data_IF_062688971550
#
_entry.id   IF_062688971550
#
_cell.length_a   1.000
_cell.length_b   1.000
_cell.length_c   1.000
_cell.angle_alpha   90.00
_cell.angle_beta   90.00
_cell.angle_gamma   90.00
#
_symmetry.space_group_name_H-M   'P 1'
#
loop_
_entity.id
_entity.type
_entity.pdbx_description
1 polymer ?
#
# COMPACT_ATOMS: atom_id res chain seq x y z
N UNK A 1 -18.33 -13.44 10.11
CA UNK A 1 -18.77 -12.97 11.23
C UNK A 1 -17.61 -12.63 11.89
N UNK A 2 -17.26 -11.16 12.63
CA UNK A 2 -16.35 -10.92 12.71
C UNK A 2 -16.40 -11.72 14.14
N UNK A 3 -17.05 -11.53 14.40
CA UNK A 3 -16.98 -12.88 16.60
C UNK A 3 -17.28 -14.09 15.77
N UNK A 4 -16.90 -14.89 14.88
CA UNK A 4 -17.38 -16.44 14.67
C UNK A 4 -15.50 -16.47 14.83
N UNK A 5 -14.86 -16.97 15.74
CA UNK A 5 -13.92 -17.64 16.32
C UNK A 5 -13.75 -18.65 15.76
N UNK A 6 -14.61 -19.84 15.15
CA UNK A 6 -14.46 -20.95 14.30
C UNK A 6 -14.01 -20.41 13.09
N UNK A 7 -13.59 -19.33 12.73
CA UNK A 7 -13.43 -18.52 10.91
C UNK A 7 -11.82 -18.76 11.18
N UNK A 8 -11.01 -19.39 10.93
CA UNK A 8 -9.53 -19.14 10.75
C UNK A 8 -9.22 -17.72 10.75
N UNK A 9 -9.07 -17.13 11.63
CA UNK A 9 -8.60 -15.49 11.29
C UNK A 9 -7.02 -15.62 11.34
N UNK A 10 -6.51 -15.85 10.22
CA UNK A 10 -4.81 -15.58 10.09
C UNK A 10 -3.64 -15.74 11.17
N UNK A 11 -3.39 -17.02 11.43
CA UNK A 11 -2.59 -16.71 12.66
C UNK A 11 -1.36 -15.58 12.32
N UNK A 12 -1.70 -15.18 13.21
CA UNK A 12 0.74 -14.24 13.40
C UNK A 12 0.40 -14.77 14.68
N UNK A 13 1.33 -15.56 14.91
CA UNK A 13 2.25 -16.42 15.38
C UNK A 13 3.54 -15.33 16.06
N UNK A 14 3.63 -15.58 17.20
CA UNK A 14 4.76 -15.20 18.22
C UNK A 14 6.06 -14.76 17.27
N UNK A 15 6.14 -13.04 17.37
CA UNK A 15 7.32 -12.57 16.35
C UNK A 15 6.94 -12.23 15.20
N UNK A 16 5.60 -12.11 14.83
CA UNK A 16 4.83 -11.52 13.66
C UNK A 16 4.39 -10.53 13.78
N UNK A 17 4.50 -9.29 12.59
CA UNK A 17 3.72 -8.19 12.76
C UNK A 17 2.63 -8.32 11.77
N UNK A 18 1.64 -7.64 11.50
CA UNK A 18 0.83 -7.28 10.60
C UNK A 18 0.59 -5.95 10.46
N UNK A 19 0.98 -5.21 8.81
CA UNK A 19 0.25 -4.73 8.71
C UNK A 19 -0.83 -4.42 7.57
N UNK A 20 -2.28 -4.07 8.11
CA UNK A 20 -3.29 -3.58 7.06
C UNK A 20 -3.34 -2.23 6.62
N UNK A 21 -3.12 -2.04 5.38
CA UNK A 21 -2.87 -0.73 4.48
C UNK A 21 -4.47 -0.42 3.73
N UNK A 22 -5.13 0.55 3.93
CA UNK A 22 -6.65 0.94 3.23
C UNK A 22 -6.09 2.44 3.11
N UNK A 23 -6.38 2.21 1.62
CA UNK A 23 -6.53 3.69 0.37
C UNK A 23 -8.22 3.96 0.74
N UNK A 24 -8.35 5.37 1.34
CA UNK A 24 -9.30 5.80 1.24
C UNK A 24 -9.43 7.00 0.23
N UNK A 25 -10.21 6.76 -0.51
CA UNK A 25 -11.06 8.32 -1.07
C UNK A 25 -11.70 9.29 -0.64
N UNK A 26 -11.66 10.53 -0.05
CA UNK A 26 -12.80 11.53 0.38
C UNK A 26 -13.90 12.03 -0.41
N UNK A 27 -15.17 11.42 0.00
CA UNK A 27 -16.26 12.49 -0.51
C UNK A 27 -15.95 14.02 -0.80
N UNK A 28 -16.12 14.86 -1.71
CA UNK A 28 -16.31 15.71 -1.72
C UNK A 28 -17.53 16.43 -0.73
N UNK A 29 -16.62 17.69 0.08
CA UNK A 29 -17.44 18.37 0.64
C UNK A 29 -17.48 17.72 2.42
N UNK A 30 -16.56 16.93 2.69
CA UNK A 30 -15.83 16.38 3.89
C UNK A 30 -15.43 17.14 4.54
N UNK A 31 -15.86 17.43 6.12
CA UNK A 31 -15.71 18.57 7.33
C UNK A 31 -14.46 17.99 8.52
N UNK A 32 -13.46 18.47 8.61
CA UNK A 32 -12.57 18.03 9.68
C UNK A 32 -13.45 16.99 10.95
N UNK A 33 -14.40 17.66 11.32
CA UNK A 33 -14.90 16.47 12.33
C UNK A 33 -16.29 15.54 11.74
N UNK A 34 -16.09 15.47 10.79
CA UNK A 34 -17.31 14.30 10.09
C UNK A 34 -16.30 12.88 10.01
N UNK A 35 -17.01 12.04 10.53
CA UNK A 35 -16.49 10.82 10.66
C UNK A 35 -16.28 9.97 9.22
N UNK A 36 -15.10 9.45 9.17
CA UNK A 36 -14.82 8.94 8.00
C UNK A 36 -14.97 7.10 8.52
N UNK A 37 -14.27 6.56 9.29
CA UNK A 37 -14.31 4.77 9.43
C UNK A 37 -14.56 4.83 10.96
N UNK A 38 -15.07 3.55 11.32
CA UNK A 38 -14.57 2.74 12.40
C UNK A 38 -13.67 1.56 12.24
N UNK A 39 -12.63 1.86 13.00
CA UNK A 39 -11.63 0.41 13.05
C UNK A 39 -11.66 -0.41 13.75
N UNK A 40 -12.09 -1.75 13.83
CA UNK A 40 -12.47 -2.36 14.84
C UNK A 40 -11.32 -3.51 14.41
N UNK A 41 -10.21 -3.51 15.70
CA UNK A 41 -9.31 -5.12 15.69
C UNK A 41 -9.58 -5.49 16.93
N UNK A 42 -9.77 -7.23 16.53
CA UNK A 42 -10.33 -7.97 17.56
C UNK A 42 -8.81 -8.96 17.87
N UNK A 43 -7.68 -9.76 18.73
CA UNK A 43 -6.98 -10.55 18.75
C UNK A 43 -7.13 -10.53 20.44
N UNK A 44 -6.34 -12.17 20.13
CA UNK A 44 -5.76 -12.82 21.43
C UNK A 44 -4.80 -12.77 22.22
N UNK A 45 -4.84 -12.24 23.51
CA UNK A 45 -3.72 -12.06 23.76
C UNK A 45 -2.57 -13.11 23.90
N UNK A 46 -1.40 -13.33 23.43
CA UNK A 46 -0.61 -14.52 24.15
C UNK A 46 0.34 -14.53 25.46
N UNK A 47 -0.03 -13.91 25.84
CA UNK A 47 0.14 -14.02 27.82
C UNK A 47 -0.76 -14.28 28.45
N UNK A 48 -1.97 -14.04 28.27
CA UNK A 48 -3.34 -13.84 29.06
C UNK A 48 -4.37 -15.07 28.80
N UNK A 49 -4.09 -15.44 27.30
CA UNK A 49 -5.48 -16.65 25.93
C UNK A 49 -6.25 -15.52 26.25
N UNK A 50 -6.55 -14.20 26.48
CA UNK A 50 -7.79 -13.56 26.42
C UNK A 50 -7.72 -12.47 25.09
N UNK A 51 -9.17 -12.64 24.94
CA UNK A 51 -9.64 -12.21 24.01
C UNK A 51 -10.11 -10.54 24.17
N UNK A 52 -9.11 -9.42 23.24
CA UNK A 52 -9.17 -7.96 22.88
C UNK A 52 -10.06 -7.62 22.09
N UNK A 53 -10.65 -6.75 22.43
CA UNK A 53 -11.64 -5.78 20.92
C UNK A 53 -11.12 -4.23 21.62
N UNK A 54 -10.66 -3.75 20.52
CA UNK A 54 -10.62 -2.19 20.56
C UNK A 54 -11.20 -1.04 19.50
N UNK A 55 -11.76 -0.90 19.84
CA UNK A 55 -12.26 0.08 18.59
C UNK A 55 -11.97 1.74 18.48
N UNK A 56 -11.57 1.84 17.19
CA UNK A 56 -11.22 3.58 16.81
C UNK A 56 -11.84 4.66 16.17
N UNK A 57 -12.51 5.59 16.37
CA UNK A 57 -13.13 6.20 14.92
C UNK A 57 -12.39 7.06 14.37
N UNK A 58 -11.98 7.42 13.57
CA UNK A 58 -11.31 7.88 12.58
C UNK A 58 -12.31 9.06 11.77
N UNK A 59 -11.67 10.29 11.94
CA UNK A 59 -12.13 11.58 11.34
C UNK A 59 -11.68 12.42 10.65
N UNK A 60 -12.06 12.84 9.53
CA UNK A 60 -10.82 13.50 8.71
C UNK A 60 -10.15 14.56 9.26
N UNK A 61 -10.27 15.31 10.66
CA UNK A 61 -9.14 15.64 11.18
C UNK A 61 -7.84 15.01 11.78
N UNK A 62 -8.28 13.61 11.94
CA UNK A 62 -7.09 12.61 12.36
C UNK A 62 -6.38 12.53 10.83
N UNK A 63 -6.65 12.11 10.11
CA UNK A 63 -5.83 12.82 8.65
C UNK A 63 -4.30 13.31 9.19
N UNK A 64 -3.32 13.01 8.33
CA UNK A 64 -2.16 13.42 8.18
C UNK A 64 -2.06 14.20 6.93
N UNK A 65 -1.58 15.98 7.40
CA UNK A 65 -1.97 16.91 6.50
C UNK A 65 -1.00 16.71 5.05
N UNK A 66 0.19 15.88 5.45
CA UNK A 66 0.71 15.61 4.10
C UNK A 66 1.65 14.27 4.30
N UNK A 67 1.86 13.10 3.42
CA UNK A 67 2.34 12.12 3.43
C UNK A 67 3.93 12.32 3.80
N UNK A 68 4.54 13.09 3.31
CA UNK A 68 5.95 13.95 4.18
C UNK A 68 6.35 13.33 5.21
N UNK A 69 5.01 13.53 6.07
CA UNK A 69 5.35 14.11 7.30
C UNK A 69 4.76 13.00 8.43
N UNK A 70 4.81 11.85 7.56
CA UNK A 70 4.10 10.78 8.27
C UNK A 70 5.20 9.86 9.01
N UNK A 71 4.82 8.68 9.74
CA UNK A 71 6.12 8.11 10.64
C UNK A 71 6.58 7.50 9.44
N UNK A 72 8.29 6.87 9.52
CA UNK A 72 8.77 5.68 8.43
C UNK A 72 8.32 5.27 8.47
N UNK A 73 7.65 4.46 9.24
CA UNK A 73 6.97 2.72 8.97
C UNK A 73 5.40 2.53 7.85
N UNK A 74 5.19 4.31 8.38
CA UNK A 74 3.48 4.14 7.22
C UNK A 74 4.20 4.76 5.64
N UNK A 75 5.71 5.53 6.04
CA UNK A 75 5.66 5.96 4.48
C UNK A 75 6.63 4.89 3.74
N UNK A 76 7.39 3.44 4.17
CA UNK A 76 7.83 2.71 4.06
C UNK A 76 6.99 1.72 2.98
N UNK A 77 5.93 1.16 3.91
CA UNK A 77 4.53 0.74 3.74
C UNK A 77 3.61 0.67 2.63
N UNK A 78 3.54 2.15 2.54
CA UNK A 78 2.90 3.11 1.34
C UNK A 78 3.75 2.72 0.07
N UNK A 79 4.79 2.81 -0.08
CA UNK A 79 5.68 2.84 -0.87
C UNK A 79 5.56 0.93 -1.64
N UNK A 80 6.24 0.49 -0.63
CA UNK A 80 6.47 -1.15 -0.97
C UNK A 80 4.73 -1.81 -1.37
N UNK A 81 3.81 -1.56 -1.16
CA UNK A 81 2.29 -1.37 -1.76
C UNK A 81 2.08 -0.70 -3.04
N UNK A 82 2.75 0.17 -3.38
CA UNK A 82 2.57 1.30 -4.23
C UNK A 82 2.70 0.06 -5.66
N UNK A 83 4.22 -0.21 -4.62
CA UNK A 83 5.25 -0.33 -5.99
C UNK A 83 4.83 -2.20 -6.11
N UNK A 84 3.77 -3.06 -5.29
CA UNK A 84 3.64 -4.42 -5.53
C UNK A 84 1.86 -4.13 -6.39
N UNK A 85 1.31 -2.96 -6.47
CA UNK A 85 0.15 -3.06 -6.96
C UNK A 85 0.53 -2.66 -8.48
N UNK A 86 2.16 -1.65 -8.79
CA UNK A 86 2.05 -1.65 -9.81
C UNK A 86 2.49 -2.88 -10.93
N UNK A 87 3.67 -3.71 -9.61
CA UNK A 87 3.38 -4.96 -10.61
C UNK A 87 2.56 -5.46 -10.87
N UNK A 88 1.84 -5.81 -9.91
CA UNK A 88 0.48 -6.17 -9.98
C UNK A 88 -0.33 -6.17 -11.29
N UNK A 89 -0.06 -5.07 -11.77
CA UNK A 89 -0.88 -4.32 -13.39
C UNK A 89 -2.31 -4.03 -12.59
N UNK A 90 -2.84 -3.77 -11.20
CA UNK A 90 -4.20 -3.52 -10.77
C UNK A 90 -5.17 -2.38 -11.34
N UNK A 91 -6.14 -2.41 -11.72
CA UNK A 91 -7.11 -1.26 -11.74
C UNK A 91 -6.50 0.09 -10.90
N UNK A 92 -6.37 -0.50 -10.14
CA UNK A 92 -6.03 1.27 -9.00
C UNK A 92 -4.16 1.75 -9.50
N UNK A 93 -3.73 0.92 -10.07
CA UNK A 93 -2.30 1.77 -9.94
C UNK A 93 -2.19 2.66 -11.85
N UNK A 94 -3.78 3.12 -11.48
CA UNK A 94 -3.64 3.53 -13.35
C UNK A 94 -3.28 5.17 -12.74
N UNK A 95 -2.86 5.52 -11.60
CA UNK A 95 -3.07 7.02 -11.20
C UNK A 95 -1.59 7.63 -11.07
N UNK A 96 -0.85 6.11 -10.15
CA UNK A 96 0.63 6.56 -10.51
C UNK A 96 1.35 6.07 -11.09
N UNK A 97 2.11 7.24 -11.52
CA UNK A 97 3.28 7.30 -12.31
C UNK A 97 4.87 6.62 -11.77
N UNK A 98 5.06 5.56 -12.91
CA UNK A 98 6.32 4.84 -12.50
C UNK A 98 7.40 6.67 -11.73
N UNK A 99 7.90 6.97 -12.51
CA UNK A 99 8.24 8.58 -12.32
C UNK A 99 8.25 9.35 -10.93
N UNK A 100 6.90 9.24 -10.51
CA UNK A 100 6.08 9.78 -9.02
C UNK A 100 6.66 8.45 -8.11
N UNK A 101 6.62 7.41 -8.33
CA UNK A 101 6.94 6.28 -7.28
C UNK A 101 8.20 6.65 -6.88
N UNK A 102 9.20 6.61 -7.92
CA UNK A 102 10.57 6.54 -8.14
C UNK A 102 10.72 8.20 -7.21
N UNK A 103 10.56 8.93 -7.57
CA UNK A 103 10.68 9.91 -6.73
C UNK A 103 9.99 10.18 -5.10
N UNK A 104 9.57 9.57 -4.85
CA UNK A 104 8.78 9.09 -3.76
C UNK A 104 9.78 8.20 -3.00
N UNK A 105 10.33 7.21 -3.91
CA UNK A 105 11.39 6.29 -3.02
C UNK A 105 12.45 7.32 -2.88
N UNK A 106 13.01 8.02 -3.40
CA UNK A 106 14.20 8.63 -3.45
C UNK A 106 13.68 9.87 -2.34
N UNK A 107 12.95 10.12 -2.03
CA UNK A 107 12.32 11.23 -1.11
C UNK A 107 12.88 10.25 0.09
N UNK A 108 11.87 9.31 0.19
CA UNK A 108 12.29 8.14 1.26
C UNK A 108 13.93 7.98 1.83
N UNK A 109 14.79 7.52 0.81
CA UNK A 109 16.09 7.06 0.91
C UNK A 109 16.60 8.78 1.56
N UNK A 110 16.64 9.75 0.67
CA UNK A 110 17.00 11.00 1.45
C UNK A 110 16.80 11.14 2.68
N UNK A 111 15.57 11.06 3.36
CA UNK A 111 15.16 11.25 4.59
C UNK A 111 15.76 10.14 5.68
N UNK A 112 15.94 8.55 5.44
CA UNK A 112 15.85 7.40 5.91
C UNK A 112 17.50 6.97 5.44
N UNK A 113 18.67 8.00 5.40
CA UNK A 113 20.18 7.26 4.41
C UNK A 113 20.36 6.21 5.06
N UNK A 114 20.99 6.16 6.72
CA UNK A 114 20.96 5.18 6.97
C UNK A 114 20.50 4.04 7.37
N UNK A 115 19.04 3.60 6.43
CA UNK A 115 18.20 2.58 6.89
C UNK A 115 18.35 1.38 5.89
N UNK A 116 19.13 0.68 5.72
CA UNK A 116 19.01 -0.11 4.50
C UNK A 116 18.15 -0.97 3.71
N UNK A 117 17.01 -1.20 4.59
CA UNK A 117 15.81 -1.68 4.27
C UNK A 117 15.05 -0.29 3.17
N UNK A 118 15.15 0.74 3.44
CA UNK A 118 14.58 1.78 3.08
C UNK A 118 15.68 1.70 1.35
N UNK A 119 17.12 2.40 1.66
CA UNK A 119 17.85 2.00 0.67
C UNK A 119 17.12 0.76 -0.55
N UNK A 120 17.01 -0.29 -0.46
CA UNK A 120 16.72 -1.66 -0.71
C UNK A 120 15.67 -1.60 -1.38
N UNK A 121 14.30 -1.44 -0.75
CA UNK A 121 13.20 -0.16 -1.07
C UNK A 121 13.27 0.76 -2.50
N UNK A 122 14.31 1.32 -2.33
CA UNK A 122 14.14 2.65 -3.24
C UNK A 122 14.78 1.77 -4.37
N UNK A 123 15.94 0.50 -4.51
CA UNK A 123 16.73 0.47 -5.52
C UNK A 123 15.95 -0.31 -5.96
N UNK A 124 14.89 -1.40 -5.54
CA UNK A 124 13.95 -1.93 -6.11
C UNK A 124 12.98 -1.72 -7.46
N UNK A 125 12.17 -0.63 -6.36
CA UNK A 125 11.42 0.64 -7.30
C UNK A 125 12.23 1.03 -8.78
N UNK A 126 13.46 1.38 -8.55
CA UNK A 126 14.41 1.92 -9.99
C UNK A 126 14.66 0.92 -10.75
N UNK A 127 14.59 -0.47 -9.83
CA UNK A 127 14.53 -2.02 -11.08
C UNK A 127 13.63 -2.00 -11.45
N UNK A 128 12.39 -1.97 -10.97
CA UNK A 128 11.18 -2.25 -11.47
C UNK A 128 11.34 -1.33 -13.07
N UNK A 129 11.16 0.02 -12.50
CA UNK A 129 10.78 1.24 -13.28
C UNK A 129 11.47 1.09 -14.58
N UNK A 130 12.80 0.57 -14.89
CA UNK A 130 13.76 0.26 -15.65
C UNK A 130 13.38 -0.66 -16.84
N UNK A 131 12.35 -1.77 -16.09
CA UNK A 131 12.55 -3.28 -16.61
C UNK A 131 11.26 -3.21 -17.10
N UNK A 132 10.44 -2.31 -16.69
CA UNK A 132 8.72 -1.89 -17.09
C UNK A 132 8.94 -1.05 -18.17
N UNK A 133 10.34 -0.19 -18.98
CA UNK A 133 10.34 0.45 -19.46
C UNK A 133 11.16 -0.46 -20.67
N UNK A 134 12.15 -1.48 -20.84
CA UNK A 134 12.59 -1.73 -21.48
C UNK A 134 11.41 -3.04 -22.37
N UNK A 135 10.22 -3.15 -21.54
CA UNK A 135 8.96 -4.51 -22.16
C UNK A 135 8.49 -3.53 -22.71
N UNK A 136 7.85 -1.85 -22.89
CA UNK A 136 6.91 -1.76 -23.86
C UNK A 136 8.11 -1.34 -24.70
N UNK A 137 9.60 -1.04 -24.24
CA UNK A 137 9.94 -1.19 -25.87
C UNK A 137 10.08 -1.86 -26.66
N UNK A 138 10.00 -3.12 -26.04
CA UNK A 138 10.36 -4.52 -26.91
C UNK A 138 8.73 -4.81 -27.47
N UNK A 139 7.67 -4.57 -27.16
CA UNK A 139 6.46 -4.19 -27.97
C UNK A 139 6.04 -3.88 -29.09
N UNK A 140 7.11 -3.80 -30.61
CA UNK A 140 6.58 -2.97 -31.15
C UNK A 140 5.06 -3.35 -32.04
N UNK A 141 4.75 -2.68 -32.00
CA UNK A 141 3.39 -2.63 -33.27
C UNK A 141 3.23 -3.74 -34.33
N UNK A 142 2.86 -4.78 -33.77
CA UNK A 142 2.95 -5.60 -35.14
C UNK A 142 1.23 -5.63 -35.66
N UNK A 143 1.23 -5.26 -37.12
CA UNK A 143 0.09 -4.85 -38.13
C UNK A 143 -1.18 -6.27 -37.59
N UNK A 144 -1.87 -6.02 -36.71
CA UNK A 144 -2.87 -6.76 -37.16
C UNK A 144 -3.31 -7.33 -38.73
N UNK A 145 -3.06 -8.15 -38.67
CA UNK A 145 -2.77 -9.19 -40.13
C UNK A 145 -4.71 -9.10 -40.39
N UNK A 146 -5.22 -8.65 -41.48
CA UNK A 146 -6.58 -8.93 -41.92
C UNK A 146 -6.40 -10.48 -42.46
N UNK A 147 -7.80 -10.67 -41.32
CA UNK A 147 -7.91 -12.55 -41.72
C UNK A 147 -8.82 -12.04 -42.78
N UNK A 148 -8.58 -12.83 -44.11
CA UNK A 148 -9.55 -13.04 -44.99
C UNK A 148 -10.92 -13.87 -45.06
N UNK A 149 -12.17 -12.60 -44.67
CA UNK A 149 -13.40 -13.76 -44.96
C UNK A 149 -13.44 -14.64 -46.07
N UNK A 150 -13.87 -15.90 -45.66
CA UNK A 150 -14.75 -16.98 -45.88
C UNK A 150 -15.47 -17.60 -44.66
#
# INVERSE_FOLDING_TARGET
>A
DFRNDAVDAGEIGVGHAATALYEIRLAPGVRPNDRLATLRMRWQSVETGRVIEAEQTLRARDLGRSFERAGRDLRVAAVAAELAERLRKSYWAKDTSWAGLVAQAGRLESDFRRDPDVTALADLVRRADRLAEDRDERRPDGPLDDAPRR
#
